data_IF_090613119179
#
_entry.id   IF_090613119179
#
_cell.length_a   1.000
_cell.length_b   1.000
_cell.length_c   1.000
_cell.angle_alpha   90.00
_cell.angle_beta   90.00
_cell.angle_gamma   90.00
#
_symmetry.space_group_name_H-M   'P 1'
#
loop_
_entity.id
_entity.type
_entity.pdbx_description
1 polymer ?
#
# COMPACT_ATOMS: atom_id res chain seq x y z
N UNK A 1 -41.46 -42.95 8.97
CA UNK A 1 -40.13 -42.60 10.50
C UNK A 1 -39.24 -41.70 10.56
N UNK A 2 -39.04 -40.94 10.96
CA UNK A 2 -37.88 -40.07 11.53
C UNK A 2 -36.79 -40.36 11.92
N UNK A 3 -35.57 -40.59 11.38
CA UNK A 3 -34.39 -40.37 12.31
C UNK A 3 -33.08 -39.39 11.87
N UNK A 4 -33.19 -38.13 12.86
CA UNK A 4 -32.49 -37.64 13.12
C UNK A 4 -30.90 -37.62 13.43
N UNK A 5 -29.83 -36.83 12.62
CA UNK A 5 -28.66 -35.98 13.62
C UNK A 5 -27.43 -37.13 13.48
N UNK A 6 -26.58 -36.31 12.35
CA UNK A 6 -25.07 -36.57 13.12
C UNK A 6 -24.68 -34.79 13.45
N UNK A 7 -24.40 -34.63 14.36
CA UNK A 7 -23.63 -33.27 15.18
C UNK A 7 -21.98 -33.06 14.42
N UNK A 8 -21.10 -32.48 13.61
CA UNK A 8 -20.43 -32.35 13.33
C UNK A 8 -19.96 -30.70 14.59
N UNK A 9 -19.34 -31.38 15.68
CA UNK A 9 -18.51 -30.80 16.71
C UNK A 9 -17.32 -29.50 16.05
N UNK A 10 -18.19 -28.26 16.62
CA UNK A 10 -16.47 -27.15 16.43
C UNK A 10 -14.72 -27.36 17.19
N UNK A 11 -14.30 -27.46 15.74
CA UNK A 11 -13.03 -27.57 16.86
C UNK A 11 -12.31 -26.03 16.98
N UNK A 12 -12.02 -26.00 18.54
CA UNK A 12 -11.74 -24.46 18.73
C UNK A 12 -10.45 -24.50 18.99
N UNK A 13 -9.56 -23.56 17.88
CA UNK A 13 -8.34 -23.30 17.70
C UNK A 13 -7.85 -22.53 18.90
N UNK A 14 -6.82 -22.74 19.92
CA UNK A 14 -6.38 -22.37 21.06
C UNK A 14 -5.12 -21.56 20.15
N UNK A 15 -5.75 -20.21 20.59
CA UNK A 15 -4.75 -19.24 20.40
C UNK A 15 -3.34 -19.25 21.63
N UNK A 16 -2.29 -19.00 21.11
CA UNK A 16 -0.85 -19.15 22.07
C UNK A 16 -0.72 -17.75 22.58
N UNK A 17 -0.44 -17.86 23.54
CA UNK A 17 0.12 -16.66 24.73
C UNK A 17 1.31 -15.74 24.01
N UNK A 18 1.14 -14.58 24.27
CA UNK A 18 2.63 -14.25 23.90
C UNK A 18 3.68 -14.16 25.00
N UNK A 19 4.91 -14.33 24.73
CA UNK A 19 5.79 -14.84 25.10
C UNK A 19 6.68 -13.68 26.78
N UNK A 20 6.49 -13.96 27.50
CA UNK A 20 6.87 -12.89 28.91
C UNK A 20 8.27 -12.72 28.83
N UNK A 21 8.58 -10.92 28.41
CA UNK A 21 9.62 -10.76 28.39
C UNK A 21 10.02 -10.40 29.64
N UNK A 22 11.58 -11.04 29.92
CA UNK A 22 12.10 -10.81 31.53
C UNK A 22 12.81 -9.57 31.88
N UNK A 23 12.05 -9.01 32.61
CA UNK A 23 13.04 -7.26 32.83
C UNK A 23 14.62 -7.41 33.30
N UNK A 24 15.31 -6.58 32.57
CA UNK A 24 16.75 -7.06 32.99
C UNK A 24 16.57 -5.52 33.84
N UNK A 25 17.35 -6.35 34.61
CA UNK A 25 17.86 -5.46 35.93
C UNK A 25 18.68 -4.53 35.76
N UNK A 26 18.42 -3.07 36.25
CA UNK A 26 19.39 -2.29 35.88
C UNK A 26 20.22 -1.73 37.05
N UNK A 27 21.63 -2.46 36.68
CA UNK A 27 23.00 -2.28 37.96
C UNK A 27 23.04 -1.11 38.06
N UNK A 28 22.48 -0.69 39.27
CA UNK A 28 23.21 1.23 39.78
C UNK A 28 24.81 0.65 40.11
N UNK A 29 25.64 1.78 38.89
CA UNK A 29 27.12 2.18 39.16
C UNK A 29 27.14 3.08 40.49
N UNK A 30 27.82 3.14 41.31
CA UNK A 30 28.42 3.85 42.36
C UNK A 30 29.21 5.22 41.78
N UNK A 31 28.81 6.72 42.10
CA UNK A 31 29.48 7.22 42.15
C UNK A 31 30.94 7.48 43.41
N UNK A 32 31.97 8.17 42.99
CA UNK A 32 33.07 8.31 44.07
C UNK A 32 32.93 9.92 43.70
N UNK A 33 32.37 10.32 45.28
CA UNK A 33 33.04 12.10 45.27
C UNK A 33 34.07 12.61 45.24
N UNK A 34 34.32 13.54 44.86
CA UNK A 34 35.54 14.33 44.33
C UNK A 34 35.16 15.82 44.83
N UNK A 35 36.28 16.60 45.44
CA UNK A 35 36.11 17.96 46.36
C UNK A 35 36.38 18.92 45.37
N UNK A 36 35.25 20.31 45.74
CA UNK A 36 35.27 21.30 45.25
C UNK A 36 37.10 21.67 44.54
N UNK A 37 36.82 23.01 43.83
CA UNK A 37 37.20 24.30 43.47
C UNK A 37 37.49 24.68 42.19
N UNK A 38 37.18 26.17 42.09
CA UNK A 38 36.74 27.15 41.16
C UNK A 38 37.36 27.27 39.87
N UNK A 39 35.65 27.77 39.45
CA UNK A 39 35.80 29.06 38.62
C UNK A 39 36.65 29.01 37.33
N UNK A 40 36.51 29.05 35.99
CA UNK A 40 36.10 29.99 34.63
C UNK A 40 35.22 29.83 33.78
N UNK A 41 33.91 30.80 33.62
CA UNK A 41 33.18 30.42 32.74
C UNK A 41 33.98 30.60 31.36
N UNK A 42 34.06 29.65 29.94
CA UNK A 42 34.35 30.10 29.09
C UNK A 42 32.67 29.88 28.35
N UNK A 43 32.58 30.81 27.44
CA UNK A 43 31.17 30.94 27.11
C UNK A 43 31.30 30.78 25.66
N UNK A 44 31.22 29.08 25.31
CA UNK A 44 31.38 28.84 23.69
C UNK A 44 30.18 29.21 22.91
N UNK A 45 29.85 29.72 22.56
CA UNK A 45 28.70 29.68 21.45
C UNK A 45 28.84 28.80 20.62
N UNK A 46 28.07 27.81 20.75
CA UNK A 46 27.83 26.90 19.74
C UNK A 46 26.65 27.56 18.74
N UNK A 47 26.77 27.67 17.56
CA UNK A 47 25.87 28.04 16.56
C UNK A 47 25.61 26.77 15.98
N UNK A 48 24.53 26.22 16.23
CA UNK A 48 23.91 24.69 15.60
C UNK A 48 22.98 25.52 14.41
N UNK A 49 23.79 25.47 13.32
CA UNK A 49 22.92 25.18 11.97
C UNK A 49 21.23 24.41 12.54
N UNK A 50 20.40 25.00 12.68
CA UNK A 50 18.47 24.74 12.40
C UNK A 50 18.73 24.50 11.23
N UNK A 51 18.90 23.13 10.47
CA UNK A 51 18.44 23.01 8.74
C UNK A 51 16.81 22.68 9.89
N UNK A 52 15.84 23.19 9.29
CA UNK A 52 14.09 23.50 9.27
C UNK A 52 14.05 22.63 8.13
N UNK A 53 14.26 21.26 7.93
CA UNK A 53 13.33 20.18 7.17
C UNK A 53 12.01 20.22 7.41
N UNK A 54 11.33 20.92 6.82
CA UNK A 54 9.38 20.91 7.15
C UNK A 54 9.90 19.41 6.45
N UNK A 55 9.50 18.89 7.94
CA UNK A 55 8.77 17.69 7.89
C UNK A 55 7.18 16.98 7.38
N UNK A 56 6.60 18.07 6.44
CA UNK A 56 5.24 17.69 6.44
C UNK A 56 4.91 16.06 6.98
N UNK A 57 3.53 16.19 7.59
CA UNK A 57 2.99 14.73 7.81
C UNK A 57 2.36 13.55 6.61
N UNK A 58 2.96 12.66 6.31
CA UNK A 58 2.53 12.12 5.16
C UNK A 58 1.10 12.33 5.15
N UNK A 59 0.61 12.65 4.33
CA UNK A 59 -0.84 13.38 3.80
C UNK A 59 -1.01 12.64 2.05
N UNK A 60 -1.93 13.08 1.65
CA UNK A 60 -2.85 12.30 0.53
C UNK A 60 -2.17 13.43 -0.59
N UNK A 61 -1.94 13.70 -1.34
CA UNK A 61 -1.57 14.62 -2.23
C UNK A 61 -2.59 14.47 -4.05
N UNK A 62 -3.26 15.00 -4.82
CA UNK A 62 -4.14 14.87 -6.20
C UNK A 62 -2.93 15.02 -6.87
N UNK A 63 -3.03 13.49 -7.73
CA UNK A 63 -2.23 13.68 -8.89
C UNK A 63 -2.44 15.04 -10.36
N UNK A 64 -1.63 15.55 -10.65
CA UNK A 64 -2.31 16.58 -11.71
C UNK A 64 -2.77 15.84 -12.77
N UNK A 65 -4.01 16.22 -13.47
CA UNK A 65 -4.60 15.93 -14.49
C UNK A 65 -4.75 14.05 -14.80
N UNK A 66 -4.66 13.32 -13.09
CA UNK A 66 -5.46 12.30 -13.19
C UNK A 66 -7.30 11.65 -13.53
N UNK A 67 -7.50 12.70 -12.92
CA UNK A 67 -9.51 13.01 -12.77
C UNK A 67 -9.72 12.74 -11.67
N UNK A 68 -8.77 12.57 -10.30
CA UNK A 68 -9.00 13.28 -8.66
C UNK A 68 -8.06 11.79 -8.38
N UNK A 69 -7.08 11.03 -8.87
CA UNK A 69 -6.51 10.48 -8.04
C UNK A 69 -5.39 10.85 -6.67
N UNK A 70 -5.90 9.94 -5.51
CA UNK A 70 -5.04 10.72 -4.85
C UNK A 70 -3.86 9.90 -4.35
N UNK A 71 -2.51 10.29 -4.46
CA UNK A 71 -1.34 9.48 -3.95
C UNK A 71 -0.48 9.76 -2.29
N UNK A 72 -0.37 9.14 -1.49
CA UNK A 72 0.53 8.92 -0.33
C UNK A 72 1.99 8.48 -0.61
N UNK A 73 3.23 9.09 -0.60
CA UNK A 73 4.41 8.61 -0.68
C UNK A 73 4.76 7.79 0.43
N UNK A 74 5.36 6.40 0.65
CA UNK A 74 5.39 6.13 2.03
C UNK A 74 6.76 5.92 1.88
N UNK A 75 7.46 5.63 0.58
CA UNK A 75 8.47 5.83 0.02
C UNK A 75 9.45 6.08 -0.94
N UNK A 76 9.88 7.40 -1.23
CA UNK A 76 10.18 7.86 -2.59
C UNK A 76 11.31 6.86 -3.29
N UNK A 77 11.18 6.90 -4.03
CA UNK A 77 12.02 6.03 -5.27
C UNK A 77 13.29 7.11 -6.10
N UNK A 78 14.44 6.11 -6.01
CA UNK A 78 15.54 7.21 -7.10
C UNK A 78 15.69 6.81 -7.93
N UNK A 79 14.72 6.43 -8.80
CA UNK A 79 15.47 5.55 -10.32
C UNK A 79 14.53 6.83 -11.20
N UNK A 80 14.51 6.27 -12.57
CA UNK A 80 13.82 6.84 -13.47
C UNK A 80 12.74 7.36 -13.42
N UNK A 81 11.73 7.86 -13.90
CA UNK A 81 10.63 8.30 -14.18
C UNK A 81 9.72 7.47 -15.83
N UNK A 82 8.87 6.66 -15.37
CA UNK A 82 8.52 5.59 -16.70
C UNK A 82 7.75 7.17 -17.69
N UNK A 83 7.43 7.07 -18.71
CA UNK A 83 7.51 7.97 -19.81
C UNK A 83 6.09 6.96 -20.44
N UNK A 84 5.59 7.41 -21.36
CA UNK A 84 4.40 6.89 -21.94
C UNK A 84 5.37 5.80 -23.01
N UNK A 85 4.48 4.64 -23.90
CA UNK A 85 5.64 3.42 -24.50
C UNK A 85 6.12 2.83 -23.59
N UNK A 86 7.02 3.31 -22.30
CA UNK A 86 7.84 2.15 -21.40
C UNK A 86 6.83 0.90 -21.32
N UNK A 87 7.49 -0.39 -20.66
CA UNK A 87 7.34 -1.54 -19.70
C UNK A 87 7.62 -0.76 -18.65
N UNK A 88 6.92 -1.27 -17.86
CA UNK A 88 7.06 -1.13 -16.18
C UNK A 88 6.60 -2.18 -15.67
N UNK A 89 7.10 -2.76 -14.63
CA UNK A 89 6.63 -3.74 -13.57
C UNK A 89 6.77 -3.39 -12.49
N UNK A 90 5.79 -3.22 -11.41
CA UNK A 90 4.64 -3.11 -10.51
C UNK A 90 4.96 -4.65 -9.60
N UNK A 91 5.01 -4.40 -8.30
CA UNK A 91 4.08 -5.05 -7.17
C UNK A 91 2.91 -4.27 -6.72
N UNK A 92 2.11 -4.74 -6.50
CA UNK A 92 1.02 -3.82 -5.73
C UNK A 92 -0.28 -4.83 -4.98
N UNK A 93 -0.54 -4.52 -4.04
CA UNK A 93 -1.60 -4.90 -3.03
C UNK A 93 -3.43 -3.68 -3.42
N UNK A 94 -4.06 -4.42 -3.54
CA UNK A 94 -5.34 -4.38 -4.38
C UNK A 94 -6.55 -4.22 -3.30
N UNK A 95 -7.02 -3.50 -2.79
CA UNK A 95 -8.31 -3.72 -1.98
C UNK A 95 -9.75 -2.42 -2.38
N UNK A 96 -11.00 -2.59 -2.09
CA UNK A 96 -11.97 -1.78 -2.22
C UNK A 96 -11.73 -0.64 -0.96
N UNK A 97 -12.24 0.11 -0.97
CA UNK A 97 -12.76 1.27 0.05
C UNK A 97 -14.02 1.13 0.83
N UNK A 98 -14.61 0.59 0.09
CA UNK A 98 -16.28 -0.70 0.80
C UNK A 98 -15.28 -1.49 0.98
N UNK A 99 -16.62 -2.48 1.80
CA UNK A 99 -16.36 -4.12 1.85
C UNK A 99 -15.41 -3.90 2.64
N UNK A 100 -15.10 -2.93 3.77
CA UNK A 100 -14.54 -2.92 5.29
C UNK A 100 -12.95 -3.11 5.12
N UNK A 101 -12.58 -3.03 3.39
CA UNK A 101 -11.28 -2.64 2.75
C UNK A 101 -10.86 -4.22 2.34
N UNK A 102 -11.90 -4.56 1.86
CA UNK A 102 -11.99 -6.11 1.58
C UNK A 102 -10.63 -6.58 -0.14
N UNK A 103 -9.44 -6.52 0.46
CA UNK A 103 -8.43 -7.05 -0.44
C UNK A 103 -8.85 -7.93 -1.60
N UNK A 104 -8.65 -7.65 -2.69
CA UNK A 104 -8.99 -8.63 -4.00
C UNK A 104 -8.16 -8.26 -5.09
N UNK A 105 -7.05 -8.37 -4.93
CA UNK A 105 -5.65 -9.10 -5.44
C UNK A 105 -4.10 -8.79 -5.03
N UNK A 106 -3.29 -9.67 -5.00
CA UNK A 106 -1.95 -8.63 -4.88
C UNK A 106 -0.66 -10.12 -5.26
N UNK A 107 0.46 -9.20 -5.85
CA UNK A 107 1.26 -9.65 -6.37
C UNK A 107 2.08 -10.41 -5.63
N UNK A 108 2.21 -10.03 -4.48
CA UNK A 108 2.80 -10.77 -3.74
C UNK A 108 2.14 -12.38 -3.55
N UNK A 109 0.45 -12.94 -3.92
CA UNK A 109 0.42 -14.10 -3.54
C UNK A 109 0.33 -14.33 -5.17
N UNK A 110 1.00 -14.18 -6.02
CA UNK A 110 1.54 -14.88 -6.66
C UNK A 110 2.45 -15.19 -6.91
N UNK A 111 2.76 -16.26 -7.54
CA UNK A 111 4.31 -17.10 -7.19
C UNK A 111 4.79 -17.23 -8.83
N UNK A 112 6.17 -17.18 -8.98
CA UNK A 112 6.60 -18.21 -10.04
C UNK A 112 7.12 -19.40 -9.56
N UNK A 113 7.91 -20.11 -10.28
CA UNK A 113 8.48 -22.08 -10.35
C UNK A 113 9.27 -21.56 -8.91
N UNK A 114 10.07 -20.53 -8.50
CA UNK A 114 10.69 -20.50 -7.57
C UNK A 114 10.47 -19.55 -6.09
N UNK A 115 8.95 -19.63 -6.43
CA UNK A 115 7.99 -19.13 -4.98
C UNK A 115 8.56 -17.52 -4.79
N UNK A 116 9.17 -16.91 -5.73
CA UNK A 116 9.18 -15.24 -5.18
C UNK A 116 7.79 -14.70 -6.02
N UNK A 117 7.37 -13.70 -5.67
CA UNK A 117 6.59 -12.29 -5.65
C UNK A 117 6.67 -11.97 -7.52
N UNK A 118 5.83 -12.73 -8.29
CA UNK A 118 5.38 -12.16 -10.04
C UNK A 118 5.36 -10.79 -9.91
N UNK A 119 5.97 -9.75 -10.52
CA UNK A 119 5.55 -8.32 -10.68
C UNK A 119 4.28 -8.56 -11.94
N UNK A 120 3.68 -7.33 -11.76
CA UNK A 120 2.46 -7.28 -12.45
C UNK A 120 2.89 -6.18 -13.87
N UNK A 121 3.09 -6.56 -15.24
CA UNK A 121 3.94 -5.83 -16.13
C UNK A 121 2.89 -5.68 -16.99
N UNK A 122 3.02 -4.07 -17.03
CA UNK A 122 2.00 -3.76 -18.54
C UNK A 122 3.24 -2.15 -19.51
N UNK A 123 2.38 -2.20 -20.03
CA UNK A 123 2.88 -1.10 -21.25
C UNK A 123 2.41 0.31 -20.54
N UNK A 124 2.80 1.59 -20.39
CA UNK A 124 2.00 2.67 -20.11
C UNK A 124 1.47 3.50 -21.51
N UNK A 125 0.07 4.13 -21.41
CA UNK A 125 -0.35 4.39 -22.33
C UNK A 125 -1.19 3.26 -22.87
N UNK A 126 -1.10 1.77 -23.58
CA UNK A 126 -1.20 0.95 -23.99
C UNK A 126 -3.25 0.75 -23.76
N UNK A 127 -3.44 1.40 -22.40
CA UNK A 127 -5.01 1.45 -22.31
C UNK A 127 -5.84 -0.04 -21.65
N UNK A 128 -5.08 -1.34 -21.60
CA UNK A 128 -5.39 -2.13 -20.81
C UNK A 128 -5.49 -1.84 -19.21
N UNK A 129 -4.91 -0.77 -18.21
CA UNK A 129 -5.04 -1.19 -17.14
C UNK A 129 -5.58 0.00 -16.60
N UNK A 130 -6.34 -0.11 -15.41
CA UNK A 130 -7.17 0.64 -15.41
C UNK A 130 -6.47 2.64 -15.15
N UNK A 131 -7.00 3.75 -15.24
CA UNK A 131 -5.91 4.83 -15.59
C UNK A 131 -5.76 5.17 -14.63
N UNK A 132 -6.42 5.33 -13.53
CA UNK A 132 -5.53 5.50 -11.95
C UNK A 132 -4.11 4.85 -11.55
N UNK A 133 -4.45 3.73 -12.19
CA UNK A 133 -3.07 2.91 -11.52
C UNK A 133 -1.70 3.33 -12.58
N UNK A 134 -2.03 3.24 -14.20
CA UNK A 134 -1.19 4.33 -15.12
C UNK A 134 -0.65 5.74 -14.98
N UNK A 135 -1.55 6.51 -14.27
CA UNK A 135 -1.71 8.03 -13.83
C UNK A 135 -0.55 8.07 -12.43
N UNK A 136 -0.87 6.82 -11.54
CA UNK A 136 0.16 6.74 -10.43
C UNK A 136 1.48 5.85 -10.53
N UNK A 137 1.72 5.58 -11.76
CA UNK A 137 3.30 4.85 -11.63
C UNK A 137 4.19 5.75 -12.66
N UNK A 138 3.41 6.67 -13.30
CA UNK A 138 3.51 7.94 -14.53
C UNK A 138 4.34 9.05 -13.93
N UNK A 139 3.62 8.91 -12.50
CA UNK A 139 4.34 9.93 -11.57
C UNK A 139 5.22 9.64 -10.41
N UNK A 140 5.53 8.68 -10.37
CA UNK A 140 6.17 7.97 -9.22
C UNK A 140 7.70 7.32 -10.00
N UNK A 141 9.05 7.35 -9.32
CA UNK A 141 10.07 7.16 -9.56
C UNK A 141 10.45 5.32 -9.34
N UNK A 142 11.46 4.84 -9.82
CA UNK A 142 11.40 3.54 -9.82
C UNK A 142 12.13 3.38 -8.58
N UNK A 143 12.04 2.05 -7.65
CA UNK A 143 11.94 1.86 -6.16
C UNK A 143 11.17 2.73 -5.21
N UNK A 144 10.16 3.70 -5.83
CA UNK A 144 9.48 4.61 -4.76
C UNK A 144 8.24 3.60 -4.15
N UNK A 145 7.40 3.58 -3.18
CA UNK A 145 6.43 2.82 -2.08
C UNK A 145 5.48 4.17 -2.26
N UNK A 146 4.02 3.90 -2.70
CA UNK A 146 3.11 4.76 -2.43
C UNK A 146 1.56 4.06 -2.48
N UNK A 147 0.80 4.83 -1.56
CA UNK A 147 -0.61 4.31 -1.58
C UNK A 147 -1.01 5.31 -2.42
N UNK A 148 -2.17 4.97 -3.24
CA UNK A 148 -3.02 5.38 -4.15
C UNK A 148 -4.91 5.00 -3.87
N UNK A 149 -5.30 6.31 -3.94
CA UNK A 149 -6.40 6.35 -3.71
C UNK A 149 -7.40 6.56 -5.06
N UNK A 150 -7.98 5.60 -5.74
CA UNK A 150 -8.55 5.34 -6.96
C UNK A 150 -9.59 5.96 -7.05
N UNK A 151 -10.46 6.83 -7.47
CA UNK A 151 -12.00 7.27 -7.55
C UNK A 151 -12.85 6.01 -8.99
N UNK A 152 -14.20 6.09 -8.57
CA UNK A 152 -14.45 4.99 -9.83
C UNK A 152 -14.30 5.42 -10.84
N UNK A 153 -14.44 6.82 -10.93
CA UNK A 153 -14.03 7.30 -12.83
C UNK A 153 -12.62 6.80 -13.27
N UNK A 154 -11.77 6.91 -12.70
CA UNK A 154 -10.49 6.14 -12.88
C UNK A 154 -10.19 4.99 -12.22
N UNK A 155 -11.25 4.18 -12.14
CA UNK A 155 -10.96 2.27 -11.74
C UNK A 155 -11.16 1.60 -12.88
N UNK A 156 -12.20 0.66 -12.21
CA UNK A 156 -12.82 -0.59 -13.37
C UNK A 156 -13.67 0.09 -14.35
N UNK A 157 -13.49 0.72 -15.48
CA UNK A 157 -15.09 0.94 -16.02
C UNK A 157 -15.57 -0.14 -16.82
N UNK A 158 -14.80 -1.50 -17.15
CA UNK A 158 -15.41 -2.76 -17.60
C UNK A 158 -14.50 -3.60 -17.15
N UNK A 159 -14.80 -4.81 -17.60
CA UNK A 159 -14.39 -6.19 -16.99
C UNK A 159 -12.88 -7.16 -18.01
N UNK A 160 -12.76 -5.66 -18.46
CA UNK A 160 -11.24 -6.30 -19.40
C UNK A 160 -9.81 -5.20 -19.09
N UNK A 161 -10.30 -4.74 -18.08
CA UNK A 161 -9.29 -3.64 -17.70
C UNK A 161 -8.15 -4.35 -16.55
N UNK A 162 -6.87 -4.61 -16.42
CA UNK A 162 -6.26 -5.25 -15.69
C UNK A 162 -5.59 -3.92 -14.59
N UNK A 163 -5.06 -4.37 -13.37
CA UNK A 163 -5.26 -5.50 -12.81
C UNK A 163 -6.30 -6.19 -12.62
N UNK A 164 -6.76 -8.10 -12.68
CA UNK A 164 -7.87 -8.13 -12.65
C UNK A 164 -7.39 -9.79 -11.45
N UNK A 165 -8.15 -9.75 -10.89
CA UNK A 165 -7.97 -11.59 -9.80
C UNK A 165 -7.59 -12.49 -10.66
N UNK A 166 -6.77 -13.66 -10.16
CA UNK A 166 -6.69 -14.79 -11.36
C UNK A 166 -7.61 -15.89 -10.90
N UNK A 167 -8.16 -15.79 -9.12
CA UNK A 167 -9.23 -16.00 -9.08
C UNK A 167 -10.43 -16.08 -9.45
N UNK A 168 -11.56 -16.98 -10.33
CA UNK A 168 -12.63 -16.87 -10.44
C UNK A 168 -13.96 -15.87 -9.27
N UNK A 169 -13.73 -16.33 -8.08
CA UNK A 169 -14.44 -16.22 -6.96
C UNK A 169 -14.03 -14.41 -6.96
N UNK A 170 -13.08 -14.53 -6.54
CA UNK A 170 -12.49 -12.94 -6.48
C UNK A 170 -12.35 -11.76 -7.72
N UNK A 171 -12.66 -12.60 -8.69
CA UNK A 171 -13.07 -11.62 -9.96
C UNK A 171 -14.43 -11.59 -9.90
N UNK A 172 -15.62 -12.18 -9.59
CA UNK A 172 -16.61 -12.26 -9.64
C UNK A 172 -16.98 -11.78 -8.46
N UNK A 173 -16.46 -11.34 -7.50
CA UNK A 173 -17.11 -10.60 -6.53
C UNK A 173 -16.76 -9.31 -6.65
N UNK A 174 -15.44 -8.75 -6.98
CA UNK A 174 -14.80 -7.62 -7.29
C UNK A 174 -16.32 -6.98 -8.29
N UNK A 175 -16.35 -7.59 -10.00
CA UNK A 175 -17.24 -6.84 -10.68
C UNK A 175 -18.75 -6.85 -9.78
N UNK A 176 -19.11 -7.99 -9.46
CA UNK A 176 -20.71 -7.83 -8.93
C UNK A 176 -20.87 -6.37 -7.62
N UNK A 177 -19.43 -5.96 -7.31
CA UNK A 177 -19.39 -5.16 -6.40
C UNK A 177 -19.23 -3.75 -6.80
N UNK A 178 -18.55 -4.09 -8.01
CA UNK A 178 -18.52 -2.21 -8.58
C UNK A 178 -19.40 -2.00 -9.29
N UNK A 179 -19.88 -2.79 -9.98
CA UNK A 179 -20.98 -2.96 -10.82
C UNK A 179 -22.54 -2.97 -10.74
N UNK A 180 -22.77 -3.22 -9.40
CA UNK A 180 -24.23 -3.92 -8.60
C UNK A 180 -25.29 -2.42 -9.09
N UNK A 181 -26.10 -2.82 -9.95
CA UNK A 181 -26.59 -2.15 -10.25
C UNK A 181 -27.92 -1.29 -9.49
N UNK A 182 -28.60 -2.15 -8.49
CA UNK A 182 -29.11 -1.96 -7.54
C UNK A 182 -28.61 -0.67 -6.48
N UNK A 183 -27.34 -0.74 -6.43
CA UNK A 183 -26.83 0.08 -5.33
C UNK A 183 -26.29 1.24 -6.12
N UNK A 184 -26.08 1.08 -7.61
CA UNK A 184 -25.70 2.27 -8.58
C UNK A 184 -26.70 3.34 -8.68
N UNK A 185 -27.99 2.73 -8.75
CA UNK A 185 -29.20 3.07 -8.65
C UNK A 185 -29.81 4.12 -7.76
N UNK A 186 -28.79 3.82 -6.38
CA UNK A 186 -29.40 4.29 -4.80
C UNK A 186 -28.26 5.39 -4.63
N UNK A 187 -27.21 5.38 -6.01
CA UNK A 187 -26.34 6.86 -5.91
C UNK A 187 -24.43 6.02 -4.99
N UNK A 188 -24.97 4.83 -4.43
CA UNK A 188 -23.59 3.99 -3.82
C UNK A 188 -22.55 4.22 -4.31
N UNK A 189 -22.78 4.72 -6.21
CA UNK A 189 -21.02 4.26 -7.12
C UNK A 189 -20.35 4.64 -6.69
N UNK A 190 -20.07 6.33 -6.33
CA UNK A 190 -18.86 6.57 -5.43
C UNK A 190 -18.13 5.82 -4.71
N UNK A 191 -19.14 5.38 -3.86
CA UNK A 191 -18.25 4.49 -2.65
C UNK A 191 -17.82 3.20 -2.86
N UNK A 192 -18.38 2.45 -3.89
CA UNK A 192 -18.24 0.81 -3.92
C UNK A 192 -17.21 1.02 -4.63
N UNK A 193 -17.05 2.01 -6.17
CA UNK A 193 -16.20 1.64 -6.78
C UNK A 193 -14.82 2.27 -6.71
N UNK A 194 -14.41 2.98 -5.16
CA UNK A 194 -13.48 3.07 -5.06
C UNK A 194 -12.34 2.26 -4.47
N UNK A 195 -11.49 2.51 -5.35
CA UNK A 195 -10.02 1.31 -4.82
C UNK A 195 -8.99 2.10 -4.19
N UNK A 196 -8.34 1.06 -3.61
CA UNK A 196 -6.99 1.32 -2.85
C UNK A 196 -5.86 0.20 -2.85
N UNK A 197 -4.85 1.70 -3.61
CA UNK A 197 -3.72 0.49 -4.03
C UNK A 197 -3.01 0.83 -3.06
N UNK A 198 -1.79 -0.25 -2.82
CA UNK A 198 -0.02 0.32 -2.40
C UNK A 198 0.33 -0.12 -3.46
N UNK A 199 1.05 0.55 -4.00
CA UNK A 199 2.07 0.14 -5.59
C UNK A 199 3.49 0.36 -5.11
N UNK A 200 4.50 -0.40 -5.36
CA UNK A 200 5.71 -0.41 -5.72
C UNK A 200 6.71 -0.33 -7.26
N UNK A 201 6.72 -0.04 -7.74
CA UNK A 201 7.69 0.46 -8.84
C UNK A 201 9.24 -0.38 -9.37
N UNK A 202 8.76 -0.93 -9.44
CA UNK A 202 10.45 -2.33 -9.69
C UNK A 202 11.36 -1.58 -11.03
N UNK A 203 10.87 -1.60 -11.97
CA UNK A 203 11.76 -1.43 -13.35
C UNK A 203 11.08 -0.79 -14.37
N UNK A 204 11.54 -0.14 -15.02
CA UNK A 204 11.14 0.37 -16.38
C UNK A 204 11.88 0.04 -17.40
N UNK A 205 11.51 -0.83 -18.24
CA UNK A 205 12.27 -0.83 -20.09
C UNK A 205 11.79 -0.21 -20.94
N UNK A 206 12.98 0.62 -21.29
CA UNK A 206 12.41 1.81 -22.52
C UNK A 206 12.23 1.19 -23.60
N UNK A 207 10.99 1.91 -23.98
CA UNK A 207 10.97 1.79 -25.49
C UNK A 207 11.89 2.17 -26.35
N UNK A 208 12.92 1.36 -27.37
CA UNK A 208 13.92 2.36 -28.27
C UNK A 208 13.25 3.07 -29.59
#
# INVERSE_FOLDING_TARGET
MFRLSAAVAPVAGAVPPPPKTKAVTVAQARAPAVTRRHLLLASATATLPTAAASAAAPSFAEIPGSGGVKALDLREGSGEVPADDDKVAIHYYGRLAAKQGWRFDSTYDHKDETGDPMPFVFTIGAGKVIPGIEAAVKSMRVGGLRRVIIPPSQGYQNTSQEPIPPNFFDRQRLFTTIFNPTRLANGEGSTLGTLIFDIELISIRQHS
#
